data_IF_925267561132
#
_entry.id   IF_925267561132
#
_cell.length_a   1.000
_cell.length_b   1.000
_cell.length_c   1.000
_cell.angle_alpha   90.00
_cell.angle_beta   90.00
_cell.angle_gamma   90.00
#
_symmetry.space_group_name_H-M   'P 1'
#
loop_
_entity.id
_entity.type
_entity.pdbx_description
1 polymer ?
#
# COMPACT_ATOMS: atom_id res chain seq x y z
N UNK A 1 13.15 35.60 -1.52
CA UNK A 1 11.69 34.86 -2.49
C UNK A 1 12.31 33.40 -3.00
N UNK A 2 11.60 32.59 -3.41
CA UNK A 2 11.84 31.43 -4.25
C UNK A 2 12.29 32.01 -5.71
N UNK A 3 13.24 32.45 -7.00
CA UNK A 3 13.05 32.96 -8.05
C UNK A 3 13.10 31.49 -8.60
N UNK A 4 12.03 31.22 -10.02
CA UNK A 4 11.90 30.18 -10.62
C UNK A 4 12.20 30.52 -11.81
N UNK A 5 13.74 30.12 -12.12
CA UNK A 5 13.90 30.38 -13.59
C UNK A 5 13.26 29.38 -14.81
N UNK A 6 12.44 29.96 -15.64
CA UNK A 6 11.46 29.44 -16.47
C UNK A 6 12.14 28.53 -17.40
N UNK A 7 13.81 29.26 -17.88
CA UNK A 7 14.49 28.68 -18.76
C UNK A 7 14.88 27.65 -18.56
N UNK A 8 15.11 27.44 -17.50
CA UNK A 8 15.95 26.25 -16.70
C UNK A 8 14.87 25.34 -16.60
N UNK A 9 13.56 25.34 -16.34
CA UNK A 9 12.77 24.27 -16.46
C UNK A 9 12.22 23.84 -17.86
N UNK A 10 12.41 24.75 -18.75
CA UNK A 10 11.84 24.41 -20.10
C UNK A 10 13.29 23.85 -20.90
N UNK A 11 14.26 24.13 -20.25
CA UNK A 11 15.35 23.14 -20.93
C UNK A 11 15.77 22.04 -20.26
N UNK A 12 15.32 21.96 -19.03
CA UNK A 12 15.07 20.24 -18.42
C UNK A 12 13.86 19.26 -18.57
N UNK A 13 13.05 20.23 -18.88
CA UNK A 13 11.67 19.65 -19.39
C UNK A 13 11.91 18.60 -20.47
N UNK A 14 12.78 17.27 -20.03
CA UNK A 14 12.80 15.99 -20.92
C UNK A 14 12.24 14.96 -19.99
N UNK A 15 12.26 13.64 -20.88
CA UNK A 15 12.11 12.49 -20.42
C UNK A 15 12.62 11.54 -19.83
N UNK A 16 13.02 11.57 -18.53
CA UNK A 16 13.96 10.88 -17.83
C UNK A 16 13.66 9.92 -17.16
N UNK A 17 14.43 8.75 -16.47
CA UNK A 17 14.03 7.58 -15.54
C UNK A 17 13.27 7.91 -14.23
N UNK A 18 12.47 7.61 -13.73
CA UNK A 18 11.40 7.44 -12.45
C UNK A 18 12.39 7.24 -11.46
N UNK A 19 12.81 7.66 -10.67
CA UNK A 19 13.81 7.47 -10.09
C UNK A 19 13.17 7.17 -8.49
N UNK A 20 12.32 6.01 -8.37
CA UNK A 20 11.93 5.25 -7.28
C UNK A 20 12.67 4.39 -6.30
N UNK A 21 13.84 3.95 -6.91
CA UNK A 21 14.60 3.58 -6.57
C UNK A 21 16.13 3.12 -7.45
N UNK A 22 17.00 3.22 -6.59
CA UNK A 22 18.40 2.41 -7.77
C UNK A 22 19.06 1.01 -7.02
N UNK A 23 19.30 0.29 -7.64
CA UNK A 23 18.85 0.44 -9.68
C UNK A 23 17.58 0.40 -9.62
N UNK A 24 16.96 1.12 -10.81
CA UNK A 24 15.65 1.15 -10.89
C UNK A 24 14.95 -0.38 -11.43
N UNK A 25 13.79 -0.27 -11.54
CA UNK A 25 12.84 -1.35 -12.13
C UNK A 25 13.15 -1.52 -13.08
N UNK A 26 13.83 -1.04 -14.48
CA UNK A 26 14.10 -1.64 -15.71
C UNK A 26 15.27 -2.55 -15.80
N UNK A 27 15.88 -2.85 -14.45
CA UNK A 27 16.76 -3.37 -14.36
C UNK A 27 16.64 -5.00 -13.50
N UNK A 28 15.45 -4.61 -13.01
CA UNK A 28 15.06 -6.55 -12.36
C UNK A 28 14.80 -7.27 -13.65
N UNK A 29 15.17 -8.52 -13.45
CA UNK A 29 15.86 -9.59 -14.63
C UNK A 29 14.82 -10.74 -13.86
N UNK A 30 14.65 -12.13 -14.81
CA UNK A 30 14.17 -13.39 -14.26
C UNK A 30 15.40 -14.70 -13.58
N UNK A 31 16.97 -14.11 -13.49
CA UNK A 31 17.74 -14.16 -13.02
C UNK A 31 17.81 -14.48 -12.07
N UNK A 32 16.83 -13.65 -11.17
CA UNK A 32 16.93 -13.39 -9.52
C UNK A 32 16.01 -14.49 -9.13
N UNK A 33 15.96 -15.56 -8.71
CA UNK A 33 15.19 -16.36 -8.94
C UNK A 33 14.51 -16.40 -6.91
N UNK A 34 13.05 -17.52 -6.78
CA UNK A 34 13.00 -17.57 -5.75
C UNK A 34 14.00 -18.24 -4.30
N UNK A 35 14.96 -19.03 -4.93
CA UNK A 35 15.93 -19.45 -4.56
C UNK A 35 16.73 -18.60 -3.76
N UNK A 36 16.96 -17.81 -4.75
CA UNK A 36 17.79 -16.03 -4.72
C UNK A 36 17.40 -15.18 -3.68
N UNK A 37 15.78 -14.97 -3.92
CA UNK A 37 15.03 -14.38 -2.62
C UNK A 37 15.01 -15.24 -1.49
N UNK A 38 15.19 -16.83 -1.20
CA UNK A 38 14.79 -17.48 0.06
C UNK A 38 16.38 -17.26 0.64
N UNK A 39 17.31 -17.41 0.25
CA UNK A 39 18.44 -17.70 0.63
C UNK A 39 19.19 -15.67 1.05
N UNK A 40 18.67 -15.33 0.43
CA UNK A 40 19.23 -14.08 1.27
C UNK A 40 18.39 -13.34 2.33
N UNK A 41 17.07 -13.77 2.31
CA UNK A 41 16.21 -13.56 3.36
C UNK A 41 16.64 -14.08 4.45
N UNK A 42 16.76 -15.24 4.44
CA UNK A 42 17.40 -16.07 5.88
C UNK A 42 19.09 -15.67 5.99
N UNK A 43 19.63 -15.15 4.82
CA UNK A 43 21.52 -14.96 5.35
C UNK A 43 21.04 -12.99 6.02
N UNK A 44 19.88 -12.26 5.41
CA UNK A 44 19.73 -11.33 6.42
C UNK A 44 18.96 -11.07 8.21
N UNK A 45 18.73 -12.12 8.09
CA UNK A 45 17.90 -12.87 9.31
C UNK A 45 18.99 -13.60 10.51
N UNK A 46 19.75 -13.45 9.87
CA UNK A 46 21.08 -14.56 10.96
C UNK A 46 21.59 -13.32 11.48
N UNK A 47 22.10 -13.40 12.95
CA UNK A 47 23.34 -12.62 13.48
C UNK A 47 22.78 -11.98 14.71
N UNK A 48 23.58 -10.93 14.84
CA UNK A 48 22.68 -9.74 16.13
C UNK A 48 22.74 -8.26 15.57
N UNK A 49 21.74 -7.46 16.18
CA UNK A 49 21.44 -6.09 15.94
C UNK A 49 21.01 -6.32 14.74
N UNK A 50 20.30 -7.11 14.06
CA UNK A 50 19.06 -7.00 12.99
C UNK A 50 17.85 -6.04 12.36
N UNK A 51 18.06 -5.43 11.60
CA UNK A 51 17.56 -4.36 11.16
C UNK A 51 16.33 -3.99 11.32
N UNK A 52 15.07 -3.22 11.81
CA UNK A 52 13.71 -3.54 11.82
C UNK A 52 12.98 -3.20 10.87
N UNK A 53 12.10 -4.25 10.49
CA UNK A 53 11.07 -4.06 9.23
C UNK A 53 10.58 -3.56 9.00
N UNK A 54 9.72 -2.86 7.47
CA UNK A 54 9.04 -1.65 7.01
C UNK A 54 8.42 -2.96 6.44
N UNK A 55 7.23 -3.33 6.56
CA UNK A 55 5.95 -4.04 5.70
C UNK A 55 5.50 -3.70 4.94
N UNK A 56 4.92 -3.76 3.72
CA UNK A 56 4.43 -3.24 2.77
C UNK A 56 3.41 -4.46 2.14
N UNK A 57 2.16 -4.25 2.09
CA UNK A 57 1.04 -4.83 1.67
C UNK A 57 0.06 -3.91 0.82
N UNK A 58 0.26 -4.78 -0.35
CA UNK A 58 -0.26 -4.38 -1.83
C UNK A 58 -1.92 -5.25 -1.72
N UNK A 59 -2.63 -4.16 -1.43
CA UNK A 59 -4.10 -4.56 -2.07
C UNK A 59 -5.09 -3.99 -3.33
N UNK A 60 -4.82 -4.70 -4.06
CA UNK A 60 -5.24 -4.18 -5.73
C UNK A 60 -6.63 -3.71 -6.14
N UNK A 61 -7.77 -3.90 -5.44
CA UNK A 61 -8.93 -3.76 -5.51
C UNK A 61 -9.21 -2.37 -5.73
N UNK A 62 -9.77 -2.21 -6.56
CA UNK A 62 -10.86 -1.09 -5.96
C UNK A 62 -12.14 -0.96 -7.12
N UNK A 63 -13.31 -0.46 -6.45
CA UNK A 63 -14.72 -0.44 -6.79
C UNK A 63 -15.20 -0.26 -8.14
N UNK A 64 -14.55 1.15 -8.35
CA UNK A 64 -14.36 2.01 -9.62
C UNK A 64 -13.21 2.48 -10.46
N UNK A 65 -13.15 1.80 -11.48
CA UNK A 65 -11.42 2.23 -12.67
C UNK A 65 -11.67 4.42 -12.54
N UNK A 66 -10.69 5.05 -12.25
CA UNK A 66 -10.56 6.32 -12.40
C UNK A 66 -9.95 6.11 -13.68
N UNK A 67 -10.14 6.82 -14.87
CA UNK A 67 -9.58 7.09 -15.87
C UNK A 67 -8.24 7.45 -15.94
N UNK A 68 -7.22 8.37 -15.30
CA UNK A 68 -5.42 8.61 -15.10
C UNK A 68 -5.33 7.63 -14.23
N UNK A 69 -5.76 6.38 -13.47
CA UNK A 69 -5.31 5.65 -12.41
C UNK A 69 -4.12 4.66 -13.13
N UNK A 70 -2.62 4.88 -13.07
CA UNK A 70 -1.51 4.14 -13.55
C UNK A 70 -1.12 3.41 -12.34
N UNK A 71 -1.72 2.81 -11.32
CA UNK A 71 -1.77 1.82 -10.46
C UNK A 71 -1.46 0.71 -10.62
N UNK A 72 -0.88 -0.44 -9.98
CA UNK A 72 -1.01 -1.78 -10.02
C UNK A 72 -2.85 -1.75 -9.36
N UNK A 73 -3.66 -2.24 -10.26
CA UNK A 73 -5.12 -2.36 -9.44
C UNK A 73 -5.90 -3.02 -10.67
N UNK A 74 -6.82 -3.85 -9.69
CA UNK A 74 -7.66 -4.35 -9.94
C UNK A 74 -9.24 -4.15 -9.91
N UNK A 75 -10.42 -3.18 -10.77
CA UNK A 75 -11.72 -3.05 -10.84
C UNK A 75 -12.47 -4.81 -10.61
N UNK A 76 -12.51 -4.85 -9.69
CA UNK A 76 -13.81 -6.00 -9.56
C UNK A 76 -14.73 -6.05 -8.16
N UNK A 77 -16.35 -6.55 -8.81
CA UNK A 77 -17.27 -6.33 -7.30
C UNK A 77 -17.27 -7.69 -7.13
N UNK A 78 -16.31 -8.86 -7.80
CA UNK A 78 -16.03 -10.09 -7.53
C UNK A 78 -15.99 -10.26 -6.03
N UNK A 79 -16.51 -10.73 -5.16
CA UNK A 79 -16.11 -10.64 -3.90
C UNK A 79 -15.32 -11.99 -3.72
N UNK A 80 -15.36 -13.01 -4.23
CA UNK A 80 -14.76 -14.35 -4.02
C UNK A 80 -13.43 -14.17 -4.43
N UNK A 81 -13.01 -13.62 -5.76
CA UNK A 81 -11.44 -12.81 -5.80
C UNK A 81 -10.66 -12.32 -4.72
N UNK A 82 -11.63 -11.52 -3.69
CA UNK A 82 -10.64 -10.62 -3.10
C UNK A 82 -10.84 -11.51 -2.03
N UNK A 83 -11.54 -12.61 -1.40
CA UNK A 83 -11.27 -13.09 -0.59
C UNK A 83 -10.54 -14.26 -0.71
N UNK A 84 -10.76 -15.12 -1.99
CA UNK A 84 -9.39 -15.81 -2.81
C UNK A 84 -7.41 -15.00 -2.38
N UNK A 85 -7.84 -13.87 -2.55
CA UNK A 85 -6.69 -12.76 -2.95
C UNK A 85 -5.98 -12.63 -1.18
N UNK A 86 -7.06 -12.52 -0.46
CA UNK A 86 -6.10 -12.58 1.34
C UNK A 86 -5.87 -13.92 1.67
N UNK A 87 -6.73 -14.95 0.89
CA UNK A 87 -6.70 -16.40 1.31
C UNK A 87 -4.60 -16.84 1.39
N UNK A 88 -4.67 -16.30 0.20
CA UNK A 88 -3.16 -16.30 -0.68
C UNK A 88 -2.34 -15.20 -0.26
N UNK A 89 -2.84 -14.03 0.61
CA UNK A 89 -1.63 -13.02 0.85
C UNK A 89 -1.38 -14.02 2.12
N UNK A 90 -2.53 -14.30 2.90
CA UNK A 90 -1.94 -15.08 4.56
C UNK A 90 -0.78 -16.10 4.34
N UNK A 91 -1.31 -16.87 3.14
CA UNK A 91 0.12 -17.90 3.03
C UNK A 91 1.27 -17.57 2.85
N UNK A 92 0.97 -15.99 1.92
CA UNK A 92 2.51 -15.90 1.98
C UNK A 92 3.25 -15.03 2.77
N UNK A 93 2.32 -15.07 4.09
CA UNK A 93 2.71 -14.08 5.16
C UNK A 93 3.16 -15.50 5.97
N UNK A 94 2.70 -16.21 5.94
CA UNK A 94 3.41 -17.97 6.62
C UNK A 94 4.41 -18.01 6.32
N UNK A 95 4.57 -18.15 4.67
CA UNK A 95 5.60 -19.11 4.08
C UNK A 95 6.97 -17.60 4.40
N UNK A 96 6.73 -16.51 4.53
CA UNK A 96 7.83 -15.19 4.22
C UNK A 96 8.19 -15.46 5.37
N UNK A 97 7.56 -15.68 7.05
CA UNK A 97 7.86 -15.28 8.35
C UNK A 97 8.53 -16.49 9.06
N UNK A 98 8.21 -17.59 7.97
CA UNK A 98 9.19 -18.93 8.17
C UNK A 98 10.48 -18.55 8.25
N UNK A 99 11.33 -17.28 7.56
CA UNK A 99 12.60 -16.84 7.49
C UNK A 99 12.88 -15.84 7.56
N UNK A 100 12.06 -15.20 8.70
CA UNK A 100 12.27 -14.14 9.73
C UNK A 100 12.66 -14.04 10.63
N UNK A 101 13.66 -13.77 11.26
CA UNK A 101 14.22 -13.77 12.89
C UNK A 101 12.80 -13.18 13.65
N UNK A 102 12.68 -13.60 14.71
CA UNK A 102 11.73 -13.62 15.89
C UNK A 102 12.12 -12.19 16.63
N UNK A 103 13.42 -11.76 16.30
CA UNK A 103 14.04 -11.02 17.05
C UNK A 103 14.28 -9.48 16.23
N UNK A 104 13.44 -9.65 15.01
CA UNK A 104 13.21 -8.63 14.63
C UNK A 104 11.74 -7.42 14.89
N UNK A 105 12.13 -6.35 15.15
CA UNK A 105 10.82 -5.51 14.96
C UNK A 105 9.93 -5.13 13.96
N UNK A 106 9.26 -4.25 13.64
CA UNK A 106 8.10 -3.98 12.79
C UNK A 106 8.07 -2.75 13.22
N UNK A 107 8.70 -1.51 12.31
CA UNK A 107 8.76 -0.41 12.87
C UNK A 107 7.80 0.59 11.95
N UNK A 108 7.46 -0.16 10.57
CA UNK A 108 6.57 0.56 9.82
C UNK A 108 5.39 -0.37 9.00
N UNK A 109 3.95 -0.33 8.98
CA UNK A 109 3.25 -0.88 8.37
C UNK A 109 2.49 -0.22 7.14
N UNK A 110 2.55 -0.70 5.80
CA UNK A 110 1.69 0.08 5.33
C UNK A 110 0.81 -0.60 3.92
N UNK A 111 -0.46 -0.15 4.05
CA UNK A 111 -1.18 -0.78 3.45
C UNK A 111 -1.58 -0.03 2.19
N UNK A 112 -1.27 -0.26 1.02
CA UNK A 112 -1.55 0.60 -0.52
C UNK A 112 -2.17 -0.16 -1.71
N UNK A 113 -2.23 0.83 -3.04
CA UNK A 113 -2.07 -0.17 -4.44
C UNK A 113 -3.51 0.40 -5.07
N UNK A 114 -4.67 -0.18 -4.89
CA UNK A 114 -5.56 -0.39 -5.26
C UNK A 114 -6.59 0.59 -4.51
N UNK A 115 -7.29 0.30 -3.54
CA UNK A 115 -7.76 0.60 -2.42
C UNK A 115 -8.39 -0.38 -1.16
N UNK A 116 -6.84 -0.21 -0.11
CA UNK A 116 -7.08 -1.29 1.22
C UNK A 116 -8.62 -1.33 1.55
N UNK A 117 -9.38 0.31 1.43
CA UNK A 117 -10.73 -0.10 2.30
C UNK A 117 -11.77 -0.29 0.97
N UNK A 118 -11.45 -1.17 0.48
CA UNK A 118 -12.46 -1.47 -0.52
C UNK A 118 -12.30 -3.37 0.37
N UNK A 119 -11.43 -3.39 1.01
CA UNK A 119 -11.88 -4.57 2.47
C UNK A 119 -13.11 -4.01 2.53
N UNK A 120 -14.04 -5.08 2.99
CA UNK A 120 -15.32 -4.99 4.17
C UNK A 120 -14.64 -4.81 5.65
N UNK A 121 -15.04 -3.90 6.53
CA UNK A 121 -14.17 -4.07 8.35
C UNK A 121 -14.00 -5.24 8.74
N UNK A 122 -14.48 -6.40 8.86
CA UNK A 122 -14.27 -8.05 9.31
C UNK A 122 -12.67 -8.05 8.65
N UNK A 123 -13.29 -7.86 7.17
CA UNK A 123 -11.59 -8.62 6.05
C UNK A 123 -10.40 -7.59 7.08
N UNK A 124 -10.65 -6.34 6.89
CA UNK A 124 -9.89 -5.40 7.52
C UNK A 124 -9.29 -6.01 8.98
N UNK A 125 -10.01 -6.07 9.36
CA UNK A 125 -10.02 -6.76 11.43
C UNK A 125 -9.17 -8.25 10.89
N UNK A 126 -9.28 -8.65 10.26
CA UNK A 126 -8.75 -10.93 10.22
C UNK A 126 -7.77 -10.61 9.38
N UNK A 127 -6.92 -9.11 8.75
CA UNK A 127 -6.00 -9.65 8.04
C UNK A 127 -5.02 -8.27 8.44
N UNK A 128 -5.61 -7.77 9.69
CA UNK A 128 -4.66 -7.02 10.32
C UNK A 128 -4.17 -7.70 11.42
N UNK A 129 -5.37 -8.63 12.43
CA UNK A 129 -4.81 -9.73 13.34
C UNK A 129 -4.16 -10.94 12.87
N UNK A 130 -4.07 -10.98 11.83
CA UNK A 130 -3.28 -12.24 10.74
C UNK A 130 -1.83 -11.55 11.12
N UNK A 131 -1.50 -10.39 10.62
CA UNK A 131 -0.56 -9.67 10.22
C UNK A 131 0.79 -9.72 11.89
N UNK A 132 -0.57 -9.12 13.23
CA UNK A 132 -0.16 -8.68 14.10
C UNK A 132 -0.10 -10.19 14.79
N UNK A 133 -0.30 -11.03 14.72
CA UNK A 133 0.08 -12.78 15.23
C UNK A 133 1.33 -12.75 15.01
N UNK A 134 1.74 -12.64 13.42
CA UNK A 134 3.39 -13.19 12.76
C UNK A 134 4.71 -12.59 12.47
N UNK A 135 4.11 -11.07 12.79
CA UNK A 135 5.00 -9.78 12.77
C UNK A 135 5.01 -9.79 14.68
N UNK A 136 6.66 -8.71 14.83
CA UNK A 136 6.73 -8.35 15.80
C UNK A 136 6.08 -6.92 16.07
N UNK A 137 4.96 -6.34 15.75
CA UNK A 137 4.27 -5.29 15.54
C UNK A 137 3.95 -4.24 17.03
N UNK A 138 4.79 -4.97 18.16
CA UNK A 138 4.49 -4.16 19.31
C UNK A 138 4.99 -2.57 19.15
N UNK A 139 6.15 -2.09 18.30
CA UNK A 139 6.92 -0.80 18.59
C UNK A 139 6.61 -0.21 17.21
N UNK A 140 5.58 -0.71 16.61
CA UNK A 140 5.13 0.06 14.94
C UNK A 140 4.78 1.60 15.40
N UNK A 141 5.70 2.46 14.69
CA UNK A 141 5.72 3.97 14.69
C UNK A 141 4.60 4.65 14.05
N UNK A 142 5.20 4.08 12.47
CA UNK A 142 3.78 4.40 11.83
C UNK A 142 2.96 3.03 11.12
N UNK A 143 1.76 3.50 11.38
CA UNK A 143 1.09 1.82 10.43
C UNK A 143 -0.42 2.90 9.71
N UNK A 144 0.29 2.77 8.01
CA UNK A 144 -0.17 3.92 7.35
C UNK A 144 -1.50 3.02 6.21
N UNK A 145 -2.46 3.93 6.15
CA UNK A 145 -3.27 3.17 5.09
C UNK A 145 -3.78 3.88 3.97
N UNK A 146 -3.63 3.79 2.88
CA UNK A 146 -4.52 4.43 0.86
C UNK A 146 -5.93 4.34 1.72
N UNK A 147 -6.59 5.37 1.73
CA UNK A 147 -8.26 5.41 1.76
C UNK A 147 -8.80 6.15 0.42
N UNK A 148 -10.25 5.40 0.12
CA UNK A 148 -10.73 6.21 -0.86
C UNK A 148 -12.19 6.88 -0.10
N UNK A 149 -12.37 7.68 -0.14
CA UNK A 149 -13.45 8.10 0.89
C UNK A 149 -15.41 7.66 0.21
N UNK A 150 -15.29 7.48 -1.07
CA UNK A 150 -16.63 6.78 -2.08
C UNK A 150 -17.62 5.94 -1.28
N UNK A 151 -16.33 4.58 -0.82
CA UNK A 151 -17.41 3.47 -0.30
C UNK A 151 -16.83 3.37 1.34
N UNK A 152 -16.30 4.41 1.99
CA UNK A 152 -15.64 4.32 3.56
C UNK A 152 -16.97 4.16 4.17
N UNK A 153 -16.65 3.99 5.27
CA UNK A 153 -17.40 4.28 6.59
C UNK A 153 -16.76 4.12 7.99
N UNK A 154 -17.73 4.85 9.10
CA UNK A 154 -16.84 5.07 10.08
C UNK A 154 -16.44 3.28 10.47
N UNK A 155 -16.93 2.09 10.21
CA UNK A 155 -16.29 0.89 10.67
C UNK A 155 -15.12 0.58 10.08
N UNK A 156 -15.18 1.23 9.02
CA UNK A 156 -13.70 1.00 8.36
C UNK A 156 -12.56 1.21 8.68
N UNK A 157 -12.87 2.94 9.15
CA UNK A 157 -11.73 3.54 10.13
C UNK A 157 -11.77 2.66 11.33
N UNK A 158 -12.69 2.27 12.41
CA UNK A 158 -12.42 1.66 13.48
C UNK A 158 -11.68 0.28 13.18
N UNK A 159 -11.91 -0.67 12.40
CA UNK A 159 -11.42 -1.58 12.11
C UNK A 159 -9.97 -1.06 11.80
N UNK A 160 -9.37 0.15 10.90
CA UNK A 160 -8.51 0.22 11.13
C UNK A 160 -7.81 0.44 11.96
N UNK A 161 -8.57 1.13 12.94
CA UNK A 161 -7.94 1.89 14.61
C UNK A 161 -7.81 0.73 15.38
N UNK A 162 -8.40 -0.19 15.45
CA UNK A 162 -8.17 -1.56 15.96
C UNK A 162 -6.93 -2.69 15.84
N UNK A 163 -7.23 -2.41 14.64
CA UNK A 163 -5.75 -2.83 13.59
C UNK A 163 -4.50 -2.23 13.58
N UNK A 164 -4.40 -1.24 14.55
CA UNK A 164 -3.14 -0.23 15.28
C UNK A 164 -2.88 0.49 13.92
N UNK A 165 -3.40 0.87 13.18
CA UNK A 165 -3.39 1.73 11.83
C UNK A 165 -3.40 3.36 12.79
N UNK A 166 -2.53 4.14 12.54
CA UNK A 166 -2.20 5.65 12.73
C UNK A 166 -2.32 6.65 11.86
N UNK A 167 -1.96 6.75 11.04
CA UNK A 167 -1.73 7.29 9.99
C UNK A 167 -3.11 7.07 8.22
N UNK A 168 -3.86 7.18 7.68
CA UNK A 168 -4.11 8.13 6.43
C UNK A 168 -3.76 8.64 5.21
N UNK A 169 -3.54 8.11 4.03
CA UNK A 169 -3.56 8.49 3.32
C UNK A 169 -4.80 8.61 2.17
N UNK A 170 -5.79 9.64 2.12
CA UNK A 170 -6.88 10.06 0.91
C UNK A 170 -6.84 9.96 0.20
N UNK A 171 -6.96 9.55 -1.34
CA UNK A 171 -7.41 10.35 -2.20
C UNK A 171 -8.47 11.35 -2.61
N UNK A 172 -8.22 12.41 -2.71
CA UNK A 172 -9.24 13.50 -3.38
C UNK A 172 -8.64 13.92 -4.54
N UNK A 173 -7.42 14.07 -4.99
CA UNK A 173 -7.50 14.26 -6.69
C UNK A 173 -7.91 15.82 -7.32
N UNK A 174 -8.94 15.96 -7.06
CA UNK A 174 -9.54 17.48 -7.50
C UNK A 174 -11.47 17.36 -7.11
N UNK A 175 -11.68 18.67 -6.39
CA UNK A 175 -12.76 19.09 -6.29
C UNK A 175 -14.30 19.49 -7.00
N UNK A 176 -13.23 20.01 -8.50
CA UNK A 176 -14.13 20.24 -9.59
C UNK A 176 -14.90 19.37 -10.54
N UNK A 177 -16.24 19.56 -10.14
CA UNK A 177 -17.14 18.39 -10.76
C UNK A 177 -16.97 17.79 -12.17
N UNK A 178 -16.63 19.23 -12.85
CA UNK A 178 -16.14 18.59 -14.35
C UNK A 178 -14.65 17.71 -14.48
N UNK A 179 -13.85 17.94 -13.61
CA UNK A 179 -12.61 16.73 -14.00
C UNK A 179 -13.04 15.84 -13.57
N UNK A 180 -13.60 15.72 -12.05
CA UNK A 180 -14.37 14.81 -11.74
C UNK A 180 -15.07 13.78 -12.29
N UNK A 181 -15.66 14.35 -13.43
CA UNK A 181 -16.71 13.51 -14.30
C UNK A 181 -15.46 13.30 -15.53
N UNK A 182 -14.83 14.01 -16.15
CA UNK A 182 -14.02 14.01 -16.91
C UNK A 182 -12.98 12.48 -16.77
N UNK A 183 -12.61 11.88 -15.73
CA UNK A 183 -11.64 11.37 -15.13
C UNK A 183 -12.25 10.08 -14.35
N UNK A 184 -14.28 9.95 -14.49
CA UNK A 184 -14.32 9.02 -13.65
C UNK A 184 -14.19 8.38 -12.72
N UNK A 185 -13.99 9.85 -11.50
CA UNK A 185 -14.02 9.72 -9.83
C UNK A 185 -15.16 10.51 -9.63
N UNK A 186 -16.39 10.45 -9.29
CA UNK A 186 -17.17 11.04 -8.41
C UNK A 186 -17.03 11.28 -7.41
N UNK A 187 -16.73 12.15 -6.48
CA UNK A 187 -16.33 12.39 -5.04
C UNK A 187 -16.74 13.71 -4.54
N UNK A 188 -18.11 13.89 -4.50
CA UNK A 188 -18.29 15.80 -3.84
C UNK A 188 -17.50 16.29 -3.00
N UNK A 189 -17.10 17.29 -2.31
CA UNK A 189 -16.08 18.06 -1.50
C UNK A 189 -16.96 17.38 0.00
N UNK A 190 -18.12 17.80 0.07
CA UNK A 190 -19.03 17.08 1.25
C UNK A 190 -18.48 15.51 1.61
N UNK A 191 -18.91 14.67 0.96
CA UNK A 191 -18.00 13.49 1.43
C UNK A 191 -16.83 13.40 1.89
N UNK A 192 -15.73 13.66 1.05
CA UNK A 192 -14.46 13.93 1.77
C UNK A 192 -14.14 14.65 3.42
N UNK A 193 -15.29 15.53 3.69
CA UNK A 193 -15.17 16.53 4.60
C UNK A 193 -15.63 15.60 6.05
N UNK A 194 -16.50 14.26 5.35
CA UNK A 194 -17.50 13.56 6.53
C UNK A 194 -16.17 12.16 7.01
N UNK A 195 -14.88 12.63 6.51
CA UNK A 195 -14.21 11.42 7.01
C UNK A 195 -12.74 12.01 7.79
#
# INVERSE_FOLDING_TARGET
>A
MLEIDINLIKKYDKPGPRYTSYPTAPHFHELFTPDNFRDETIRTNQGENLPALSLYFHLPFCDTLCYFCACNMIVTHNRDRISRYIGYLKKEIDLITSFISSDRETVQLHWGGGTPTYLNPDEITDLAAYIHDRFDCKNVMEAGCEIDPRELTKNHLEALRDGGFNRISMGVQDFNEKVQKSVNRIQPEAMTRQV
#
